data_IF_949519004068
#
_entry.id   IF_949519004068
#
_cell.length_a   1.000
_cell.length_b   1.000
_cell.length_c   1.000
_cell.angle_alpha   90.00
_cell.angle_beta   90.00
_cell.angle_gamma   90.00
#
_symmetry.space_group_name_H-M   'P 1'
#
loop_
_entity.id
_entity.type
_entity.pdbx_description
1 polymer ?
#
# COMPACT_ATOMS: atom_id res chain seq x y z
N UNK A 1 -37.61 72.81 -27.05
CA UNK A 1 -36.69 71.88 -28.18
C UNK A 1 -36.17 71.18 -27.88
N UNK A 2 -36.21 69.63 -27.27
CA UNK A 2 -35.48 69.17 -26.35
C UNK A 2 -34.76 68.18 -27.74
N UNK A 3 -33.70 68.63 -27.97
CA UNK A 3 -33.22 67.30 -29.13
C UNK A 3 -32.48 65.98 -28.35
N UNK A 4 -33.68 65.44 -28.80
CA UNK A 4 -33.44 63.60 -28.52
C UNK A 4 -32.16 63.53 -29.12
N UNK A 5 -31.16 63.41 -28.42
CA UNK A 5 -29.45 62.76 -28.42
C UNK A 5 -29.58 61.14 -28.83
N UNK A 6 -30.30 60.33 -30.38
CA UNK A 6 -29.87 59.00 -30.74
C UNK A 6 -28.55 58.77 -30.31
N UNK A 7 -27.93 58.39 -29.29
CA UNK A 7 -26.76 57.46 -29.14
C UNK A 7 -27.27 55.75 -30.03
N UNK A 8 -26.58 56.24 -31.47
CA UNK A 8 -26.82 55.16 -31.83
C UNK A 8 -25.73 53.99 -30.76
N UNK A 9 -25.57 53.16 -30.83
CA UNK A 9 -24.77 52.13 -30.39
C UNK A 9 -24.44 51.67 -31.55
N UNK A 10 -22.71 52.21 -31.66
CA UNK A 10 -22.10 51.29 -32.60
C UNK A 10 -21.62 49.98 -32.45
N UNK A 11 -22.65 48.82 -32.08
CA UNK A 11 -21.89 47.79 -31.92
C UNK A 11 -20.97 47.42 -33.42
N UNK A 12 -19.76 47.43 -33.14
CA UNK A 12 -18.47 46.83 -34.18
C UNK A 12 -19.18 45.51 -34.25
N UNK A 13 -19.65 45.13 -35.53
CA UNK A 13 -19.84 43.82 -35.63
C UNK A 13 -18.83 42.84 -35.93
N UNK A 14 -18.61 41.70 -35.43
CA UNK A 14 -16.90 41.17 -35.73
C UNK A 14 -17.17 40.72 -37.20
N UNK A 15 -16.08 40.66 -37.83
CA UNK A 15 -15.31 40.00 -38.89
C UNK A 15 -16.20 38.57 -39.01
N UNK A 16 -17.67 38.45 -39.54
CA UNK A 16 -18.05 37.12 -39.80
C UNK A 16 -17.03 35.82 -40.29
N UNK A 17 -16.24 35.78 -41.41
CA UNK A 17 -15.31 35.01 -42.09
C UNK A 17 -14.85 34.48 -40.65
N UNK A 18 -13.92 35.40 -39.59
CA UNK A 18 -12.59 35.23 -38.61
C UNK A 18 -13.15 34.59 -37.61
N UNK A 19 -14.22 34.60 -37.34
CA UNK A 19 -14.95 34.37 -36.10
C UNK A 19 -15.47 32.92 -36.75
N UNK A 20 -15.80 32.69 -37.89
CA UNK A 20 -16.56 30.90 -38.23
C UNK A 20 -15.07 30.40 -38.67
N UNK A 21 -14.05 30.99 -39.24
CA UNK A 21 -12.72 29.93 -38.99
C UNK A 21 -12.26 30.01 -37.26
N UNK A 22 -12.13 30.37 -36.68
CA UNK A 22 -11.83 30.32 -35.28
C UNK A 22 -13.00 29.28 -34.51
N UNK A 23 -14.32 29.46 -34.74
CA UNK A 23 -15.05 28.64 -34.63
C UNK A 23 -14.98 27.03 -34.92
N UNK A 24 -14.63 26.67 -35.91
CA UNK A 24 -14.57 25.30 -36.56
C UNK A 24 -13.17 24.53 -36.18
N UNK A 25 -12.13 25.49 -35.81
CA UNK A 25 -10.97 25.04 -34.93
C UNK A 25 -11.06 25.33 -33.79
N UNK A 26 -11.88 25.76 -33.10
CA UNK A 26 -11.74 25.35 -31.47
C UNK A 26 -12.50 24.21 -31.55
N UNK A 27 -14.13 23.54 -32.70
CA UNK A 27 -14.87 22.47 -32.46
C UNK A 27 -14.33 21.18 -33.12
N UNK A 28 -13.41 21.68 -33.55
CA UNK A 28 -12.36 20.34 -34.36
C UNK A 28 -11.01 19.94 -32.49
N UNK A 29 -10.70 21.42 -32.10
CA UNK A 29 -9.83 21.03 -31.13
C UNK A 29 -10.52 19.90 -29.49
N UNK A 30 -12.37 20.63 -29.89
CA UNK A 30 -12.99 20.03 -28.41
C UNK A 30 -13.18 18.35 -29.01
N UNK A 31 -13.72 18.32 -30.08
CA UNK A 31 -14.10 16.73 -31.04
C UNK A 31 -13.01 15.92 -30.66
N UNK A 32 -11.43 16.54 -30.81
CA UNK A 32 -10.04 15.91 -30.47
C UNK A 32 -10.28 15.28 -28.88
N UNK A 33 -10.28 16.12 -28.11
CA UNK A 33 -10.39 16.36 -27.17
C UNK A 33 -11.42 15.18 -26.09
N UNK A 34 -12.68 15.26 -26.84
CA UNK A 34 -13.47 14.28 -26.18
C UNK A 34 -13.08 12.93 -26.71
N UNK A 35 -12.51 12.86 -27.91
CA UNK A 35 -12.46 11.53 -28.30
C UNK A 35 -10.86 10.82 -27.80
N UNK A 36 -10.08 11.62 -27.11
CA UNK A 36 -9.09 11.24 -26.23
C UNK A 36 -9.79 10.50 -24.46
N UNK A 37 -10.80 11.57 -24.30
CA UNK A 37 -11.19 11.26 -23.32
C UNK A 37 -10.80 12.20 -22.47
N UNK A 38 -10.24 13.03 -22.85
CA UNK A 38 -9.26 14.43 -21.99
C UNK A 38 -10.82 15.37 -21.34
N UNK A 39 -11.70 15.78 -22.89
CA UNK A 39 -12.85 16.22 -22.17
C UNK A 39 -14.40 14.98 -21.87
N UNK A 40 -15.20 15.30 -20.60
CA UNK A 40 -16.48 14.80 -21.00
C UNK A 40 -17.35 15.88 -21.93
N UNK A 41 -18.45 15.08 -22.02
CA UNK A 41 -19.67 16.16 -22.50
C UNK A 41 -20.00 17.73 -21.97
N UNK A 42 -19.69 17.78 -20.54
CA UNK A 42 -20.32 19.08 -20.05
C UNK A 42 -19.05 20.09 -20.06
N UNK A 43 -18.01 19.36 -20.24
CA UNK A 43 -16.22 20.31 -20.28
C UNK A 43 -16.21 20.53 -21.95
N UNK A 44 -17.17 19.96 -22.81
CA UNK A 44 -16.99 20.24 -24.12
C UNK A 44 -17.88 21.32 -24.33
N UNK A 45 -19.03 21.47 -23.43
CA UNK A 45 -20.09 22.30 -23.84
C UNK A 45 -19.69 23.44 -22.67
N UNK A 46 -18.37 23.42 -21.77
CA UNK A 46 -18.38 24.25 -21.23
C UNK A 46 -17.23 25.84 -22.00
N UNK A 47 -16.92 24.68 -23.07
CA UNK A 47 -15.67 25.53 -23.88
C UNK A 47 -16.55 26.63 -24.47
N UNK A 48 -17.50 25.32 -25.71
CA UNK A 48 -18.27 25.68 -26.48
C UNK A 48 -18.81 27.21 -26.19
N UNK A 49 -19.47 27.05 -24.71
CA UNK A 49 -20.31 28.37 -24.18
C UNK A 49 -19.53 29.27 -23.95
N UNK A 50 -17.82 29.41 -23.57
CA UNK A 50 -17.08 30.10 -23.09
C UNK A 50 -16.55 30.98 -24.47
N UNK A 51 -16.20 30.08 -25.44
CA UNK A 51 -16.21 30.93 -27.09
C UNK A 51 -17.17 31.58 -26.91
N UNK A 52 -18.05 31.61 -26.91
CA UNK A 52 -19.35 32.14 -28.25
C UNK A 52 -20.40 32.94 -26.95
N UNK A 53 -19.41 33.66 -25.51
CA UNK A 53 -19.51 34.54 -24.64
C UNK A 53 -18.35 35.57 -25.41
N UNK A 54 -17.28 35.60 -26.35
CA UNK A 54 -16.44 36.34 -26.57
C UNK A 54 -16.93 37.41 -26.91
N UNK A 55 -16.57 38.75 -26.67
CA UNK A 55 -17.39 39.84 -27.53
C UNK A 55 -16.14 40.21 -28.51
N UNK A 56 -14.90 39.66 -28.47
CA UNK A 56 -13.60 40.41 -29.04
C UNK A 56 -12.71 39.00 -29.94
N UNK A 57 -12.40 39.40 -31.52
CA UNK A 57 -11.86 38.46 -31.45
C UNK A 57 -10.51 37.78 -30.99
N UNK A 58 -9.60 38.66 -30.62
CA UNK A 58 -8.57 38.88 -29.73
C UNK A 58 -8.39 37.51 -28.67
N UNK A 59 -9.73 37.45 -27.87
CA UNK A 59 -9.96 36.67 -26.90
C UNK A 59 -10.40 35.12 -27.46
N UNK A 60 -11.20 35.41 -28.50
CA UNK A 60 -11.80 34.13 -29.42
C UNK A 60 -10.30 33.18 -29.88
N UNK A 61 -9.46 34.01 -30.26
CA UNK A 61 -7.82 33.63 -30.66
C UNK A 61 -6.89 32.73 -29.73
N UNK A 62 -7.09 33.65 -28.23
CA UNK A 62 -6.68 33.08 -27.31
C UNK A 62 -7.22 32.03 -26.37
N UNK A 63 -8.79 31.64 -26.29
CA UNK A 63 -8.94 30.59 -26.10
C UNK A 63 -8.80 29.35 -27.28
N UNK A 64 -8.44 29.34 -28.56
CA UNK A 64 -7.97 28.51 -29.50
C UNK A 64 -6.39 28.08 -29.14
N UNK A 65 -6.12 29.07 -28.95
CA UNK A 65 -4.91 28.89 -28.15
C UNK A 65 -4.36 27.96 -27.18
N UNK A 66 -4.95 28.20 -26.13
CA UNK A 66 -5.28 28.12 -24.79
C UNK A 66 -5.40 26.50 -24.77
N UNK A 67 -6.62 26.31 -25.32
CA UNK A 67 -7.38 24.94 -25.53
C UNK A 67 -6.46 23.50 -25.76
N UNK A 68 -5.43 24.15 -26.43
CA UNK A 68 -4.14 23.01 -26.46
C UNK A 68 -3.37 22.26 -25.52
N UNK A 69 -2.92 23.56 -24.74
CA UNK A 69 -2.36 23.83 -23.55
C UNK A 69 -3.05 22.77 -22.81
N UNK A 70 -4.20 23.51 -22.42
CA UNK A 70 -5.24 22.05 -21.76
C UNK A 70 -5.58 20.66 -22.17
N UNK A 71 -5.58 20.27 -23.53
CA UNK A 71 -5.75 19.19 -24.00
C UNK A 71 -4.42 18.76 -23.76
N UNK A 72 -3.07 18.97 -23.89
CA UNK A 72 -1.83 18.44 -23.56
C UNK A 72 -2.15 18.15 -21.97
N UNK A 73 -2.11 19.29 -21.29
CA UNK A 73 -2.01 18.58 -19.22
C UNK A 73 -3.32 17.89 -19.10
N UNK A 74 -4.51 17.74 -19.75
CA UNK A 74 -5.07 16.17 -19.59
C UNK A 74 -5.02 14.99 -20.28
N UNK A 75 -4.41 15.12 -20.87
CA UNK A 75 -3.61 13.38 -21.65
C UNK A 75 -2.40 13.42 -20.33
N UNK A 76 -1.08 14.23 -20.34
CA UNK A 76 -0.58 14.23 -19.15
C UNK A 76 -1.47 13.73 -17.77
N UNK A 77 -2.29 14.17 -17.25
CA UNK A 77 -3.22 13.69 -16.12
C UNK A 77 -4.22 12.44 -16.80
N UNK A 78 -4.46 11.88 -17.60
CA UNK A 78 -4.97 10.93 -18.03
C UNK A 78 -3.93 9.55 -17.31
N UNK A 79 -2.54 9.95 -18.57
CA UNK A 79 -1.32 8.77 -17.90
C UNK A 79 -0.97 8.86 -16.68
N UNK A 80 -1.19 10.28 -16.10
CA UNK A 80 -0.54 9.68 -14.44
C UNK A 80 -1.51 8.66 -13.52
N UNK A 81 -2.79 8.94 -14.15
CA UNK A 81 -3.85 8.34 -13.23
C UNK A 81 -3.71 6.93 -13.78
N UNK A 82 -3.73 6.68 -14.82
CA UNK A 82 -3.42 5.25 -15.22
C UNK A 82 -2.24 4.62 -15.15
N UNK A 83 -1.08 5.17 -14.57
CA UNK A 83 -0.07 4.94 -14.40
C UNK A 83 -0.17 4.32 -12.70
N UNK A 84 -0.90 5.27 -11.70
CA UNK A 84 -1.20 5.63 -10.70
C UNK A 84 -2.14 3.78 -10.46
N UNK A 85 -3.18 3.69 -11.41
CA UNK A 85 -3.91 3.25 -11.03
C UNK A 85 -3.32 1.61 -11.56
N UNK A 86 -2.20 1.16 -11.96
CA UNK A 86 -1.39 -0.09 -12.64
C UNK A 86 -0.51 -0.39 -11.40
N UNK A 87 -0.75 0.44 -10.45
CA UNK A 87 0.26 -0.40 -9.31
C UNK A 87 -0.20 -1.03 -8.64
N UNK A 88 0.76 -2.16 -8.10
CA UNK A 88 0.13 -3.17 -7.14
C UNK A 88 -0.35 -3.32 -5.73
N UNK A 89 -0.46 -1.59 -5.77
CA UNK A 89 -1.31 -1.35 -4.63
C UNK A 89 -2.95 -1.67 -4.21
N UNK A 90 -3.52 -1.29 -5.89
CA UNK A 90 -4.95 -1.90 -6.11
C UNK A 90 -4.98 -2.97 -6.46
N UNK A 91 -6.06 -3.85 -6.29
CA UNK A 91 -6.64 -4.80 -6.99
C UNK A 91 -7.98 -4.55 -8.21
N UNK A 92 -7.74 -5.64 -9.05
CA UNK A 92 -8.19 -5.32 -10.59
C UNK A 92 -9.61 -4.40 -10.37
N UNK A 93 -10.11 -5.40 -9.35
CA UNK A 93 -11.40 -4.14 -9.02
C UNK A 93 -11.92 -3.46 -8.32
N UNK A 94 -10.74 -2.30 -7.62
CA UNK A 94 -10.74 -1.46 -7.02
C UNK A 94 -9.97 -0.50 -8.36
N UNK A 95 -9.01 -0.56 -9.20
CA UNK A 95 -8.58 -0.15 -10.18
C UNK A 95 -10.12 -0.27 -11.41
N UNK A 96 -10.69 -1.27 -11.89
CA UNK A 96 -11.74 -1.11 -12.52
C UNK A 96 -12.57 0.56 -11.90
N UNK A 97 -13.24 -0.02 -10.90
CA UNK A 97 -13.98 1.15 -10.26
C UNK A 97 -13.88 2.48 -10.04
N UNK A 98 -12.10 3.05 -10.05
CA UNK A 98 -11.59 3.77 -9.97
C UNK A 98 -11.31 4.80 -11.38
N UNK A 99 -11.61 3.84 -12.13
CA UNK A 99 -11.21 4.10 -14.11
C UNK A 99 -13.13 4.81 -14.25
N UNK A 100 -14.03 3.90 -13.72
CA UNK A 100 -15.06 4.39 -14.10
C UNK A 100 -15.03 5.53 -13.42
N UNK A 101 -14.96 5.84 -11.85
CA UNK A 101 -15.44 7.02 -11.23
C UNK A 101 -14.40 8.70 -11.88
N UNK A 102 -13.04 8.35 -12.75
CA UNK A 102 -12.40 9.04 -13.32
C UNK A 102 -12.94 9.36 -14.77
N UNK A 103 -13.43 9.01 -15.13
CA UNK A 103 -13.96 9.28 -16.62
C UNK A 103 -15.39 10.17 -16.60
N UNK A 104 -15.96 10.41 -14.89
CA UNK A 104 -17.06 10.84 -14.96
C UNK A 104 -16.68 12.42 -14.21
N UNK A 105 -15.48 12.86 -13.80
CA UNK A 105 -15.04 13.60 -13.09
C UNK A 105 -14.79 15.09 -13.95
N UNK A 106 -14.55 15.98 -13.33
CA UNK A 106 -13.87 17.35 -14.23
C UNK A 106 -12.45 16.96 -13.74
N UNK A 107 -11.69 17.94 -14.99
CA UNK A 107 -10.38 17.73 -14.71
C UNK A 107 -9.83 18.14 -13.35
N UNK A 108 -9.96 18.82 -12.78
CA UNK A 108 -9.71 19.83 -11.33
C UNK A 108 -10.20 18.46 -9.96
N UNK A 109 -11.11 17.65 -10.26
CA UNK A 109 -11.11 16.54 -10.11
C UNK A 109 -11.07 15.30 -9.72
N UNK A 110 -10.20 15.40 -11.75
CA UNK A 110 -9.27 14.14 -11.86
C UNK A 110 -7.96 14.05 -10.74
N UNK A 111 -7.50 15.37 -11.29
CA UNK A 111 -6.66 16.14 -10.14
C UNK A 111 -6.37 15.72 -8.77
N UNK A 112 -7.46 16.16 -8.15
CA UNK A 112 -7.73 15.50 -6.73
C UNK A 112 -7.66 14.46 -6.41
N UNK A 113 -8.26 13.29 -7.51
CA UNK A 113 -8.40 11.81 -7.58
C UNK A 113 -6.92 11.52 -7.73
N UNK A 114 -6.28 11.88 -8.63
CA UNK A 114 -4.85 11.17 -8.34
C UNK A 114 -4.10 11.81 -7.37
N UNK A 115 -3.94 12.65 -6.90
CA UNK A 115 -3.24 13.26 -5.27
C UNK A 115 -3.67 11.97 -4.32
N UNK A 116 -5.06 11.68 -4.19
CA UNK A 116 -5.45 10.72 -3.17
C UNK A 116 -5.64 9.38 -3.41
N UNK A 117 -5.20 9.03 -4.75
CA UNK A 117 -4.46 7.58 -5.49
C UNK A 117 -2.87 7.21 -4.93
N UNK A 118 -2.45 8.83 -5.20
CA UNK A 118 -1.25 8.51 -5.00
C UNK A 118 -0.86 8.56 -3.22
N UNK A 119 -1.42 8.74 -2.45
CA UNK A 119 -1.07 9.02 -1.26
C UNK A 119 -1.52 7.35 -0.71
N UNK A 120 -2.96 6.87 -1.41
CA UNK A 120 -3.15 5.52 -1.22
C UNK A 120 -1.85 4.80 -1.51
N UNK A 121 -1.03 5.18 -2.26
CA UNK A 121 0.11 4.36 -2.91
C UNK A 121 1.24 4.26 -2.43
N UNK A 122 1.60 5.27 -2.01
CA UNK A 122 2.52 5.70 -0.92
C UNK A 122 2.26 4.79 0.44
N UNK A 123 1.21 4.69 0.51
CA UNK A 123 0.80 3.97 1.75
C UNK A 123 0.56 2.94 2.38
N UNK A 124 0.16 2.26 1.26
CA UNK A 124 0.33 0.87 0.53
C UNK A 124 1.59 0.33 0.89
N UNK A 125 2.46 1.06 0.01
CA UNK A 125 4.25 0.44 -0.25
C UNK A 125 4.62 0.39 1.34
N UNK A 126 4.58 1.11 2.03
CA UNK A 126 4.78 1.31 3.85
C UNK A 126 4.39 0.37 4.28
N UNK A 127 3.21 -0.08 4.40
CA UNK A 127 2.37 -1.17 4.73
C UNK A 127 3.38 -2.38 4.57
N UNK A 128 3.39 -2.68 2.49
CA UNK A 128 4.11 -3.68 1.98
C UNK A 128 5.69 -4.13 2.78
N UNK A 129 6.39 -2.61 2.78
CA UNK A 129 7.57 -2.86 3.68
C UNK A 129 8.04 -2.84 4.75
N UNK A 130 6.73 -2.79 5.75
CA UNK A 130 6.17 -2.70 7.36
C UNK A 130 6.32 -4.91 7.40
N UNK A 131 5.60 -5.46 6.02
CA UNK A 131 5.36 -6.21 6.36
C UNK A 131 6.35 -7.57 5.91
N UNK A 132 7.29 -7.18 5.11
CA UNK A 132 8.48 -7.61 4.48
C UNK A 132 9.40 -7.89 5.75
N UNK A 133 9.57 -6.42 6.36
CA UNK A 133 10.30 -6.59 7.82
C UNK A 133 9.96 -7.62 8.47
N UNK A 134 8.55 -7.26 9.05
CA UNK A 134 8.07 -8.46 10.07
C UNK A 134 9.01 -10.01 9.86
N UNK A 135 7.92 -10.42 8.20
CA UNK A 135 8.25 -11.69 8.03
C UNK A 135 9.69 -12.23 7.96
N UNK A 136 10.82 -11.22 7.13
CA UNK A 136 12.29 -11.41 7.05
C UNK A 136 12.69 -11.70 8.17
N UNK A 137 12.52 -10.88 9.18
CA UNK A 137 13.08 -10.52 10.95
C UNK A 137 12.20 -11.70 11.65
N UNK A 138 11.04 -12.35 11.47
CA UNK A 138 10.71 -13.58 12.30
C UNK A 138 11.41 -14.63 11.77
N UNK A 139 11.62 -15.26 13.30
CA UNK A 139 12.57 -16.96 13.63
C UNK A 139 11.01 -17.99 13.67
N UNK A 140 9.81 -17.46 13.78
CA UNK A 140 8.98 -18.13 14.00
C UNK A 140 7.69 -18.61 13.14
N UNK A 141 7.70 -17.62 12.09
CA UNK A 141 6.76 -17.86 10.98
C UNK A 141 7.19 -18.13 9.75
N UNK A 142 6.88 -19.72 9.37
CA UNK A 142 7.04 -20.49 8.36
C UNK A 142 7.17 -19.36 7.32
N UNK A 143 8.27 -20.40 5.91
CA UNK A 143 8.79 -19.76 4.53
C UNK A 143 7.15 -19.67 4.27
N UNK A 144 6.16 -20.68 4.03
CA UNK A 144 4.90 -21.03 3.70
C UNK A 144 3.99 -19.62 4.29
N UNK A 145 3.81 -19.74 5.68
CA UNK A 145 3.00 -18.85 6.25
C UNK A 145 3.06 -17.52 5.82
N UNK A 146 4.54 -17.14 5.20
CA UNK A 146 5.28 -15.33 4.79
C UNK A 146 4.42 -15.35 3.23
N UNK A 147 4.81 -16.38 2.46
CA UNK A 147 4.12 -16.17 1.36
C UNK A 147 2.90 -16.02 1.05
N UNK A 148 1.95 -17.43 1.64
CA UNK A 148 0.69 -16.97 2.06
C UNK A 148 -0.29 -15.00 2.58
N UNK A 149 0.44 -15.02 3.69
CA UNK A 149 0.41 -13.26 4.20
C UNK A 149 0.73 -12.28 2.95
N UNK A 150 2.21 -12.44 2.41
CA UNK A 150 2.50 -11.75 1.26
C UNK A 150 1.21 -11.48 -0.23
N UNK A 151 0.81 -12.80 -0.52
CA UNK A 151 -0.05 -13.14 -1.39
C UNK A 151 -1.56 -12.71 -0.85
N UNK A 152 -1.82 -12.65 -0.07
CA UNK A 152 -3.33 -12.56 1.03
C UNK A 152 -3.16 -10.72 0.90
N UNK A 153 -1.80 -9.86 1.32
CA UNK A 153 -1.42 -8.44 0.74
C UNK A 153 -1.55 -8.39 -0.60
N UNK A 154 -1.42 -8.68 -1.79
CA UNK A 154 -1.25 -8.80 -2.65
C UNK A 154 -2.98 -8.31 -3.31
N UNK A 155 -3.73 -9.63 -2.86
CA UNK A 155 -5.34 -9.83 -3.08
C UNK A 155 -6.01 -9.14 -2.41
N UNK A 156 -5.91 -8.32 -1.17
CA UNK A 156 -6.47 -7.44 0.19
C UNK A 156 -6.83 -6.30 -0.49
N UNK A 157 -7.82 -5.49 -0.81
CA UNK A 157 -8.11 -3.86 -1.10
C UNK A 157 -7.58 -3.13 -0.57
N UNK A 158 -6.99 -1.92 -1.27
CA UNK A 158 -6.11 -1.41 -0.33
C UNK A 158 -6.44 -0.55 0.69
N UNK A 159 -7.67 -0.40 0.86
CA UNK A 159 -7.98 0.06 2.36
C UNK A 159 -8.08 -0.79 3.42
N UNK A 160 -7.79 -2.05 3.18
CA UNK A 160 -7.84 -3.20 4.23
C UNK A 160 -6.57 -4.27 4.15
N UNK A 161 -5.34 -3.89 3.66
CA UNK A 161 -4.12 -4.23 3.96
C UNK A 161 -3.32 -3.81 4.86
N UNK A 162 -3.89 -2.80 6.15
CA UNK A 162 -3.68 -2.65 7.56
C UNK A 162 -3.82 -4.23 8.35
N UNK A 163 -4.98 -4.76 7.52
CA UNK A 163 -5.65 -6.15 8.61
C UNK A 163 -4.81 -7.41 8.36
N UNK A 164 -4.09 -7.17 7.29
CA UNK A 164 -2.74 -8.57 6.61
C UNK A 164 -1.96 -8.16 7.58
N UNK A 165 -1.43 -6.56 7.69
CA UNK A 165 -0.70 -6.52 8.46
C UNK A 165 -0.61 -6.73 10.05
N UNK A 166 -1.56 -6.42 10.25
CA UNK A 166 -1.98 -6.59 11.64
C UNK A 166 -2.09 -8.67 12.21
N UNK A 167 -2.28 -9.09 11.20
CA UNK A 167 -2.69 -10.56 10.98
C UNK A 167 -0.75 -11.02 11.36
N UNK A 168 -0.18 -10.59 10.71
CA UNK A 168 1.14 -10.92 10.29
C UNK A 168 2.00 -10.27 11.96
N UNK A 169 1.85 -9.33 12.54
CA UNK A 169 2.25 -8.71 14.20
C UNK A 169 1.57 -9.80 14.75
N UNK A 170 0.47 -10.05 15.02
CA UNK A 170 -0.55 -11.08 16.22
C UNK A 170 0.16 -12.74 15.70
N UNK A 171 0.49 -12.82 14.72
CA UNK A 171 1.19 -14.15 14.32
C UNK A 171 2.25 -14.46 14.89
N UNK A 172 3.51 -13.40 15.04
CA UNK A 172 4.36 -13.00 15.47
C UNK A 172 4.57 -13.04 17.07
N UNK A 173 3.78 -12.08 17.58
CA UNK A 173 3.46 -11.86 19.00
C UNK A 173 2.90 -13.70 19.49
N UNK A 174 2.17 -14.20 19.07
CA UNK A 174 1.55 -15.63 19.50
C UNK A 174 2.52 -16.16 19.25
N UNK A 175 3.25 -16.32 18.04
CA UNK A 175 4.45 -17.51 18.01
C UNK A 175 5.74 -17.12 19.00
N UNK A 176 5.80 -16.12 19.58
CA UNK A 176 7.10 -15.53 20.27
C UNK A 176 6.29 -15.89 21.45
N UNK A 177 5.02 -15.65 22.07
CA UNK A 177 4.10 -16.36 23.51
C UNK A 177 4.37 -17.69 23.63
N UNK A 178 3.53 -18.12 23.03
CA UNK A 178 3.90 -19.71 22.69
C UNK A 178 5.33 -20.30 22.69
N UNK A 179 6.84 -19.95 21.92
CA UNK A 179 7.68 -20.18 22.16
C UNK A 179 8.24 -19.96 23.73
N UNK A 180 8.09 -18.47 23.88
CA UNK A 180 8.55 -18.45 25.60
C UNK A 180 7.97 -19.11 26.37
N UNK A 181 7.03 -19.83 26.54
CA UNK A 181 5.87 -20.39 27.35
C UNK A 181 6.70 -22.08 27.10
N UNK A 182 6.91 -22.55 25.95
CA UNK A 182 7.32 -23.65 25.44
C UNK A 182 9.00 -24.23 26.18
N UNK A 183 9.44 -22.70 25.99
CA UNK A 183 11.08 -22.73 26.40
C UNK A 183 10.40 -22.89 28.14
N UNK A 184 9.98 -22.02 28.89
CA UNK A 184 9.98 -22.41 30.10
C UNK A 184 9.41 -23.67 30.59
N UNK A 185 8.67 -23.78 30.12
CA UNK A 185 7.81 -26.03 30.18
C UNK A 185 8.93 -26.72 30.11
N UNK A 186 10.16 -26.38 29.19
CA UNK A 186 11.25 -27.54 28.83
C UNK A 186 12.19 -27.04 29.84
N UNK A 187 12.62 -26.01 30.07
CA UNK A 187 13.67 -25.98 31.60
C UNK A 187 13.12 -26.21 32.69
N UNK A 188 11.46 -25.97 33.11
CA UNK A 188 11.44 -26.60 34.44
C UNK A 188 11.38 -28.25 34.49
N UNK A 189 10.31 -28.49 33.14
CA UNK A 189 11.14 -30.26 33.41
C UNK A 189 12.35 -30.51 33.45
N UNK A 190 13.52 -29.95 32.12
CA UNK A 190 14.53 -30.71 32.43
C UNK A 190 15.16 -30.63 34.27
N UNK A 191 15.52 -29.38 34.73
CA UNK A 191 15.40 -28.72 36.64
C UNK A 191 14.55 -30.25 37.11
N UNK A 192 13.57 -30.63 36.99
CA UNK A 192 12.30 -31.21 37.87
C UNK A 192 13.25 -32.49 37.60
N UNK A 193 13.55 -33.14 36.12
CA UNK A 193 14.44 -34.40 36.11
C UNK A 193 15.82 -34.51 36.99
N UNK A 194 16.34 -33.52 36.51
CA UNK A 194 17.70 -33.49 37.24
C UNK A 194 17.21 -33.63 39.15
N UNK A 195 16.64 -32.99 39.66
CA UNK A 195 16.34 -32.78 41.49
C UNK A 195 16.02 -34.23 41.66
N UNK A 196 14.93 -34.90 40.31
CA UNK A 196 14.23 -36.36 41.05
C UNK A 196 15.37 -37.20 40.62
N UNK A 197 16.77 -36.89 40.21
CA UNK A 197 17.95 -37.68 39.92
C UNK A 197 17.51 -38.73 38.62
N UNK A 198 16.93 -38.12 38.01
CA UNK A 198 15.91 -39.18 36.51
C UNK A 198 17.33 -38.35 35.48
N UNK A 199 18.61 -38.64 35.41
CA UNK A 199 19.97 -38.04 34.85
C UNK A 199 19.63 -38.34 32.89
N UNK A 200 19.56 -39.59 32.99
CA UNK A 200 19.08 -40.19 31.38
C UNK A 200 18.04 -39.17 30.67
N UNK A 201 17.16 -39.00 31.63
CA UNK A 201 16.10 -38.88 31.03
C UNK A 201 15.91 -37.18 30.74
N UNK A 202 16.82 -36.58 31.98
CA UNK A 202 17.20 -35.07 31.51
C UNK A 202 17.78 -35.10 30.41
N UNK A 203 19.08 -35.73 30.17
CA UNK A 203 20.00 -35.66 29.07
C UNK A 203 19.53 -35.93 27.83
N UNK A 204 18.09 -37.02 27.89
CA UNK A 204 17.81 -36.99 26.23
C UNK A 204 17.01 -36.04 25.93
N UNK A 205 16.10 -35.28 26.94
CA UNK A 205 15.21 -34.11 27.00
C UNK A 205 15.83 -32.96 26.39
N UNK A 206 17.08 -32.62 27.32
CA UNK A 206 18.19 -31.78 26.29
C UNK A 206 18.84 -31.75 25.69
N UNK A 207 19.07 -33.10 25.15
CA UNK A 207 19.03 -33.39 23.45
C UNK A 207 18.15 -33.07 22.50
N UNK A 208 17.13 -33.35 22.84
CA UNK A 208 15.66 -32.78 21.97
C UNK A 208 15.56 -31.73 22.06
N UNK A 209 15.85 -30.65 22.99
CA UNK A 209 15.38 -29.32 22.65
C UNK A 209 15.82 -28.43 22.51
N UNK A 210 17.34 -28.43 21.39
CA UNK A 210 18.08 -27.85 20.45
C UNK A 210 18.07 -28.06 19.38
N UNK A 211 18.24 -27.00 18.31
CA UNK A 211 17.84 -25.79 18.75
C UNK A 211 16.12 -25.30 18.60
N UNK A 212 15.06 -26.08 18.91
CA UNK A 212 13.82 -26.16 18.78
C UNK A 212 13.14 -25.29 19.64
N UNK A 213 13.63 -25.02 20.89
CA UNK A 213 12.69 -24.72 22.19
C UNK A 213 13.35 -24.57 22.93
N UNK A 214 14.45 -24.31 23.42
CA UNK A 214 15.30 -23.25 24.19
C UNK A 214 16.50 -22.72 23.68
N UNK A 215 16.89 -21.49 24.19
CA UNK A 215 18.21 -20.74 23.58
C UNK A 215 19.69 -22.04 23.70
N UNK A 216 20.84 -21.16 22.69
CA UNK A 216 22.19 -22.00 22.91
C UNK A 216 22.17 -21.37 24.11
N UNK A 217 22.43 -20.51 24.68
CA UNK A 217 22.70 -20.01 25.96
C UNK A 217 21.81 -20.77 27.41
N UNK A 218 20.67 -21.12 27.12
CA UNK A 218 19.79 -21.61 28.19
C UNK A 218 20.56 -23.37 28.06
N UNK A 219 20.68 -23.54 26.64
CA UNK A 219 20.83 -24.95 26.41
C UNK A 219 22.42 -25.22 27.61
N UNK A 220 23.43 -24.51 27.31
CA UNK A 220 24.82 -24.18 28.26
C UNK A 220 24.39 -24.65 29.27
N UNK A 221 23.76 -23.65 30.27
CA UNK A 221 22.68 -23.03 31.87
C UNK A 221 22.59 -24.55 31.67
N UNK A 222 21.44 -24.75 31.32
CA UNK A 222 20.71 -26.70 32.08
C UNK A 222 21.72 -27.65 31.66
N UNK A 223 22.79 -27.58 30.73
CA UNK A 223 23.70 -28.92 30.60
C UNK A 223 24.86 -28.70 31.85
N UNK A 224 25.30 -27.42 31.99
CA UNK A 224 26.02 -27.64 33.46
C UNK A 224 25.43 -27.76 34.75
N UNK A 225 23.95 -27.73 34.50
CA UNK A 225 23.31 -28.02 36.14
C UNK A 225 23.14 -29.95 35.85
N UNK A 226 23.28 -30.09 34.71
CA UNK A 226 23.04 -32.01 34.65
C UNK A 226 24.27 -32.54 35.26
N UNK A 227 25.69 -31.78 34.27
CA UNK A 227 26.83 -32.42 34.50
C UNK A 227 27.18 -32.73 36.51
N UNK A 228 26.62 -31.40 36.95
CA UNK A 228 26.83 -31.29 38.12
C UNK A 228 25.82 -32.21 38.72
N UNK A 229 25.24 -32.68 38.46
CA UNK A 229 24.64 -33.87 38.84
C UNK A 229 24.92 -34.64 38.91
N UNK A 230 25.30 -35.31 37.68
CA UNK A 230 25.78 -36.81 37.16
C UNK A 230 27.28 -36.82 37.87
N UNK A 231 28.35 -35.73 38.13
CA UNK A 231 29.04 -35.76 39.77
C UNK A 231 28.86 -36.08 40.62
N UNK A 232 28.03 -35.60 41.35
CA UNK A 232 27.41 -35.43 42.28
C UNK A 232 26.95 -37.14 42.62
N UNK A 233 26.16 -37.84 41.98
CA UNK A 233 25.88 -39.04 41.51
C UNK A 233 27.10 -39.91 41.62
N UNK A 234 27.37 -39.73 41.09
CA UNK A 234 28.94 -41.03 41.27
C UNK A 234 29.17 -40.67 42.00
N UNK A 235 30.06 -39.47 42.57
CA UNK A 235 30.51 -39.52 43.84
C UNK A 235 29.92 -40.24 45.20
N UNK A 236 28.23 -40.00 45.27
CA UNK A 236 27.79 -40.82 46.17
C UNK A 236 27.84 -42.32 46.03
N UNK A 237 27.64 -42.46 45.12
CA UNK A 237 27.82 -43.93 44.44
C UNK A 237 29.34 -44.49 45.34
N UNK A 238 30.37 -43.75 44.99
CA UNK A 238 32.11 -43.96 44.67
C UNK A 238 32.14 -44.10 46.68
N UNK A 239 31.13 -43.68 47.21
CA UNK A 239 31.30 -43.28 48.86
C UNK A 239 30.57 -44.82 49.79
N UNK A 240 29.14 -44.91 48.94
CA UNK A 240 28.59 -46.28 49.37
C UNK A 240 29.21 -47.46 49.18
N UNK A 241 29.76 -47.67 47.66
CA UNK A 241 30.58 -48.82 47.63
C UNK A 241 31.96 -49.14 48.23
N UNK A 242 32.67 -48.14 48.98
CA UNK A 242 33.51 -47.78 49.75
C UNK A 242 33.36 -48.35 51.12
N UNK A 243 31.87 -48.42 51.55
CA UNK A 243 31.36 -48.69 52.60
C UNK A 243 30.56 -50.06 52.93
N UNK A 244 30.69 -51.18 51.87
CA UNK A 244 30.18 -52.47 51.76
C UNK A 244 31.56 -53.26 52.14
#
# INVERSE_FOLDING_TARGET
MNEIIELELETETLPIAEVAGLRVELYAKISEALAWGVFNNEKASEWEAGFEACTEIEHMENLVEIIDEFIDSGRELIYQLETTLANEAFIESERQQKRSEVEQLSFRAQEWMLRQLSDTVDRVEKQRQKLVVILSNSHHISSETAKRLLGKFVETESERKEIVLDEAVQLELKNTAEYRRLNRETQDQVRQLILAGELDSAEQMLGGALPKVISVAEYVSLRGELDIAQIREARANLVSSSSA
#
